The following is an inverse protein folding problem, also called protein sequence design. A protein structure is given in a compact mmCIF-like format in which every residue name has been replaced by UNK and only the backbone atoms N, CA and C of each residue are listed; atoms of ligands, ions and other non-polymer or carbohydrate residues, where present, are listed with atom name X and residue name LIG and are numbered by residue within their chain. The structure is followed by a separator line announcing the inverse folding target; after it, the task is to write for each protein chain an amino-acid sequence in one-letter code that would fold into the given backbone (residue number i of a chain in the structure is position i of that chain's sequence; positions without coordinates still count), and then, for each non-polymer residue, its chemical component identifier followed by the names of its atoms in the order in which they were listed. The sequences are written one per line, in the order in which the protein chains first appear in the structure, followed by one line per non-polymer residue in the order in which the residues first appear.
data_IF_754459643088
#
_entry.id   IF_754459643088
#
_cell.length_a   1.000
_cell.length_b   1.000
_cell.length_c   1.000
_cell.angle_alpha   90.00
_cell.angle_beta   90.00
_cell.angle_gamma   90.00
#
_symmetry.space_group_name_H-M   'P 1'
#
loop_
_entity.id
_entity.type
_entity.pdbx_description
1 polymer ?
#
# COMPACT_ATOMS: atom_id res chain seq x y z
N UNK A 1 -0.64 -45.03 -13.39
CA UNK A 1 -0.73 -43.40 -13.10
C UNK A 1 0.61 -43.08 -12.93
N UNK A 2 1.37 -41.87 -14.14
CA UNK A 2 2.43 -41.33 -13.69
C UNK A 2 3.26 -40.90 -12.48
N UNK A 3 4.43 -40.70 -12.77
CA UNK A 3 4.95 -40.30 -11.13
C UNK A 3 4.65 -39.10 -10.75
N UNK A 4 4.32 -38.12 -11.49
CA UNK A 4 3.57 -36.78 -11.95
C UNK A 4 2.27 -36.46 -11.22
N UNK A 5 1.88 -37.75 -11.67
CA UNK A 5 0.00 -37.91 -11.57
C UNK A 5 -0.10 -38.42 -9.77
N UNK A 6 0.72 -39.25 -9.31
CA UNK A 6 1.31 -39.61 -8.37
C UNK A 6 1.59 -38.66 -7.28
N UNK A 7 2.74 -37.75 -8.00
CA UNK A 7 2.50 -36.81 -6.66
C UNK A 7 1.75 -35.70 -6.58
N UNK A 8 0.69 -35.19 -7.73
CA UNK A 8 -0.19 -34.15 -8.18
C UNK A 8 -1.71 -34.68 -6.86
N UNK A 9 -1.72 -36.49 -6.92
CA UNK A 9 -2.94 -36.81 -5.71
C UNK A 9 -2.35 -37.05 -4.87
N UNK A 10 -1.42 -36.85 -4.38
CA UNK A 10 -0.57 -36.95 -2.86
C UNK A 10 -0.71 -35.63 -2.42
N UNK A 11 -0.32 -34.67 -3.06
CA UNK A 11 -0.91 -33.00 -2.81
C UNK A 11 -2.29 -32.68 -2.18
N UNK A 12 -3.08 -33.80 -3.30
CA UNK A 12 -4.60 -32.96 -3.53
C UNK A 12 -5.26 -33.67 -2.08
N UNK A 13 -4.51 -34.73 -1.94
CA UNK A 13 -5.25 -35.70 -0.92
C UNK A 13 -4.55 -34.75 0.70
N UNK A 14 -3.74 -34.41 0.91
CA UNK A 14 -2.95 -33.57 1.79
C UNK A 14 -4.34 -32.39 1.86
N UNK A 15 -4.54 -31.80 0.65
CA UNK A 15 -5.00 -30.33 0.70
C UNK A 15 -6.36 -30.64 0.97
N UNK A 16 -7.56 -31.96 0.91
CA UNK A 16 -8.59 -32.76 1.16
C UNK A 16 -8.46 -32.83 3.09
N UNK A 17 -7.40 -33.09 3.01
CA UNK A 17 -7.28 -33.77 4.78
C UNK A 17 -7.07 -32.37 5.60
N UNK A 18 -6.28 -31.87 5.60
CA UNK A 18 -5.16 -30.35 6.28
C UNK A 18 -6.34 -29.02 5.64
N UNK A 19 -6.85 -28.79 4.53
CA UNK A 19 -7.37 -27.76 4.08
C UNK A 19 -7.58 -26.37 5.12
N UNK A 20 -7.79 -25.09 5.25
CA UNK A 20 -7.89 -24.46 6.24
C UNK A 20 -9.78 -23.99 6.46
N UNK A 21 -10.37 -24.19 5.13
CA UNK A 21 -11.56 -24.39 5.16
C UNK A 21 -12.25 -25.46 4.22
N UNK A 22 -13.65 -25.50 4.75
CA UNK A 22 -14.54 -26.51 3.94
C UNK A 22 -14.39 -26.68 2.35
N UNK A 23 -14.52 -25.54 1.63
CA UNK A 23 -14.50 -25.16 0.58
C UNK A 23 -12.89 -25.76 -0.02
N UNK A 24 -11.75 -25.68 0.53
CA UNK A 24 -10.27 -26.05 0.35
C UNK A 24 -10.20 -27.79 0.25
N UNK A 25 -10.73 -28.38 1.23
CA UNK A 25 -11.36 -29.65 1.58
C UNK A 25 -11.67 -30.48 0.76
N UNK A 26 -12.86 -29.59 0.05
CA UNK A 26 -13.77 -30.19 -0.79
C UNK A 26 -13.00 -29.73 -2.17
N UNK A 27 -12.25 -28.97 -2.96
CA UNK A 27 -11.88 -28.83 -3.66
C UNK A 27 -10.52 -29.63 -4.31
N UNK A 28 -9.98 -29.74 -2.83
CA UNK A 28 -8.65 -30.83 -2.41
C UNK A 28 -9.35 -32.18 -2.89
N UNK A 29 -10.29 -32.76 -2.79
CA UNK A 29 -10.82 -34.33 -2.80
C UNK A 29 -11.70 -34.06 -4.07
N UNK A 30 -12.10 -33.25 -5.25
CA UNK A 30 -12.69 -33.15 -6.49
C UNK A 30 -10.92 -33.42 -7.35
N UNK A 31 -10.28 -32.48 -7.06
CA UNK A 31 -8.64 -32.67 -7.82
C UNK A 31 -8.38 -34.08 -8.00
N UNK A 32 -8.34 -34.39 -6.66
CA UNK A 32 -8.30 -35.78 -6.27
C UNK A 32 -8.56 -37.03 -7.29
N UNK A 33 -10.01 -37.10 -7.26
CA UNK A 33 -11.08 -37.55 -7.86
C UNK A 33 -10.54 -37.35 -9.82
N UNK A 34 -10.54 -35.80 -9.92
CA UNK A 34 -9.63 -35.69 -11.29
C UNK A 34 -8.44 -36.87 -12.06
N UNK A 35 -7.63 -36.55 -10.91
CA UNK A 35 -6.49 -37.33 -11.20
C UNK A 35 -6.53 -38.75 -11.35
N UNK A 36 -7.47 -39.26 -9.75
CA UNK A 36 -7.78 -41.17 -9.81
C UNK A 36 -8.67 -41.90 -11.29
N UNK A 37 -9.20 -41.04 -12.25
CA UNK A 37 -10.14 -41.27 -12.73
C UNK A 37 -9.30 -40.88 -14.02
N UNK A 38 -8.45 -39.75 -14.40
CA UNK A 38 -7.89 -39.96 -15.40
C UNK A 38 -6.23 -40.82 -15.66
N UNK A 39 -5.84 -41.52 -14.47
CA UNK A 39 -5.53 -42.70 -14.23
C UNK A 39 -6.20 -44.03 -14.49
N UNK A 40 -7.62 -44.14 -14.42
CA UNK A 40 -8.41 -45.21 -14.81
C UNK A 40 -8.30 -45.98 -13.29
N UNK A 41 -8.40 -44.97 -12.23
CA UNK A 41 -8.36 -45.88 -10.45
C UNK A 41 -9.61 -44.69 -10.21
N UNK A 42 -10.42 -45.41 -9.49
CA UNK A 42 -11.40 -45.10 -8.37
C UNK A 42 -10.66 -44.45 -7.43
N UNK A 43 -10.73 -43.04 -6.68
CA UNK A 43 -10.67 -42.39 -5.45
C UNK A 43 -9.70 -43.41 -4.31
N UNK A 44 -10.48 -44.02 -3.91
CA UNK A 44 -10.35 -45.14 -3.08
C UNK A 44 -9.22 -46.25 -3.74
N UNK A 45 -9.14 -46.75 -4.57
CA UNK A 45 -7.88 -47.19 -5.37
C UNK A 45 -6.63 -46.91 -5.27
N UNK A 46 -7.21 -45.16 -5.88
CA UNK A 46 -5.60 -44.18 -5.95
C UNK A 46 -5.18 -44.17 -4.59
N UNK A 47 -5.83 -43.45 -3.48
CA UNK A 47 -5.43 -43.28 -2.50
C UNK A 47 -4.50 -44.90 -1.55
N UNK A 48 -5.38 -45.99 -2.05
CA UNK A 48 -4.71 -46.95 -1.20
C UNK A 48 -3.19 -47.24 -1.80
N UNK A 49 -3.15 -46.99 -3.37
CA UNK A 49 -1.84 -47.00 -4.15
C UNK A 49 -0.71 -45.84 -3.47
N UNK A 50 -1.21 -45.13 -3.07
CA UNK A 50 -0.25 -43.93 -2.63
C UNK A 50 0.13 -44.38 -0.81
N UNK A 51 -0.58 -44.69 -0.04
CA UNK A 51 -0.22 -45.33 1.01
C UNK A 51 0.52 -46.11 1.57
N UNK A 52 1.68 -46.13 1.74
CA UNK A 52 2.68 -46.96 2.30
C UNK A 52 2.03 -48.11 3.11
N UNK A 53 2.34 -49.08 3.51
CA UNK A 53 1.78 -49.82 4.48
C UNK A 53 1.96 -49.46 5.77
N UNK A 54 0.90 -49.25 6.60
CA UNK A 54 1.20 -48.63 7.81
C UNK A 54 2.01 -49.84 9.08
N UNK A 55 3.58 -48.97 9.01
CA UNK A 55 4.07 -50.02 9.47
C UNK A 55 3.22 -49.50 11.26
N UNK A 56 3.33 -50.08 12.05
CA UNK A 56 3.27 -50.05 13.03
C UNK A 56 3.61 -49.30 14.17
N UNK A 57 3.67 -48.18 13.91
CA UNK A 57 4.68 -47.57 14.70
C UNK A 57 4.44 -47.35 16.09
N UNK A 58 5.92 -47.81 16.30
CA UNK A 58 6.32 -48.79 17.81
C UNK A 58 6.25 -47.21 18.54
N UNK A 59 5.52 -46.67 19.67
CA UNK A 59 5.50 -45.25 20.58
C UNK A 59 6.49 -44.27 20.10
N UNK A 60 6.23 -43.61 19.69
CA UNK A 60 7.59 -42.70 19.44
C UNK A 60 7.46 -41.64 20.89
N UNK A 61 8.38 -42.20 21.09
CA UNK A 61 9.22 -40.30 22.33
C UNK A 61 8.39 -39.20 21.80
N UNK A 62 7.23 -38.72 22.79
CA UNK A 62 7.18 -37.12 21.73
C UNK A 62 7.84 -36.03 21.78
N UNK A 63 8.35 -36.17 20.26
CA UNK A 63 9.66 -34.91 20.09
C UNK A 63 9.38 -33.81 20.80
N UNK A 64 10.40 -33.21 21.26
CA UNK A 64 10.23 -31.68 21.71
C UNK A 64 9.39 -31.08 21.26
N UNK A 65 8.39 -30.17 21.76
CA UNK A 65 7.50 -29.14 21.03
C UNK A 65 8.46 -28.45 20.90
N UNK A 66 8.48 -28.11 19.67
CA UNK A 66 9.30 -26.05 19.26
C UNK A 66 8.47 -25.41 20.40
N UNK A 67 9.79 -24.37 20.57
CA UNK A 67 9.34 -23.34 21.59
C UNK A 67 9.02 -22.42 20.43
N UNK A 68 7.93 -21.53 19.95
CA UNK A 68 8.03 -20.64 19.17
C UNK A 68 8.19 -19.47 19.81
N UNK A 69 8.79 -17.84 19.49
CA UNK A 69 8.87 -17.00 20.41
C UNK A 69 7.53 -15.96 20.77
N UNK A 70 6.62 -16.63 19.86
CA UNK A 70 5.02 -16.22 20.48
C UNK A 70 5.09 -16.75 21.41
N UNK A 71 4.97 -18.21 21.90
CA UNK A 71 4.66 -18.77 22.78
C UNK A 71 5.16 -18.75 24.26
N UNK A 72 6.08 -17.47 23.94
CA UNK A 72 6.60 -16.55 25.04
C UNK A 72 5.87 -15.92 25.61
N UNK A 73 5.02 -15.46 26.99
CA UNK A 73 4.12 -14.62 27.55
C UNK A 73 5.03 -13.41 27.12
N UNK A 74 4.67 -12.32 26.70
CA UNK A 74 5.14 -10.65 26.21
C UNK A 74 5.36 -10.00 27.72
N UNK A 75 6.59 -9.99 27.49
CA UNK A 75 7.38 -8.63 29.08
C UNK A 75 5.77 -7.78 29.12
N UNK A 76 5.84 -7.72 30.49
CA UNK A 76 4.78 -6.54 30.82
C UNK A 76 5.21 -5.31 30.32
N UNK A 77 4.21 -4.65 29.57
CA UNK A 77 4.54 -3.50 29.05
C UNK A 77 4.61 -2.08 30.51
N UNK A 78 5.59 -1.59 30.88
CA UNK A 78 5.10 0.03 31.60
C UNK A 78 4.38 0.76 31.09
N UNK A 79 3.11 0.84 32.05
CA UNK A 79 2.24 2.03 31.63
C UNK A 79 3.18 3.76 31.14
N UNK A 80 3.27 3.94 30.39
CA UNK A 80 3.64 5.26 29.74
C UNK A 80 3.19 6.26 31.04
N UNK A 81 4.20 6.91 31.66
CA UNK A 81 3.52 7.79 32.79
C UNK A 81 2.98 8.97 32.34
N UNK A 82 2.52 9.88 33.44
CA UNK A 82 1.81 11.20 33.04
C UNK A 82 3.04 12.35 32.26
N UNK A 83 4.07 12.40 33.35
CA UNK A 83 5.26 13.49 33.04
C UNK A 83 5.66 12.96 31.39
N UNK A 84 5.60 11.75 30.99
CA UNK A 84 6.00 11.55 29.82
C UNK A 84 5.49 11.91 28.44
N UNK A 85 4.03 11.56 28.77
CA UNK A 85 2.52 12.27 28.04
C UNK A 85 2.64 13.86 27.90
N UNK A 86 3.11 14.69 29.05
CA UNK A 86 3.36 15.97 28.72
C UNK A 86 4.29 16.25 28.21
N UNK A 87 5.65 15.80 28.45
CA UNK A 87 6.96 16.33 27.71
C UNK A 87 6.38 15.45 25.84
N UNK A 88 6.24 14.57 25.84
CA UNK A 88 5.73 14.40 24.43
C UNK A 88 4.93 15.22 23.73
N UNK A 89 4.15 15.59 24.48
CA UNK A 89 2.97 16.94 23.67
C UNK A 89 3.37 17.99 23.74
N UNK A 90 4.03 18.48 24.88
CA UNK A 90 5.27 19.81 24.66
C UNK A 90 5.82 19.76 23.55
N UNK A 91 6.85 18.70 23.37
CA UNK A 91 7.65 18.54 21.92
C UNK A 91 6.28 18.48 20.72
N UNK A 92 5.58 17.94 20.15
CA UNK A 92 4.41 17.91 19.12
C UNK A 92 3.96 19.48 19.18
N UNK A 93 3.59 20.05 20.31
CA UNK A 93 3.46 21.57 20.18
C UNK A 93 4.33 22.21 19.73
N UNK A 94 5.68 22.10 20.32
CA UNK A 94 6.91 23.21 19.45
C UNK A 94 6.74 22.44 18.08
N UNK A 95 6.67 21.37 17.69
CA UNK A 95 7.07 20.84 16.89
C UNK A 95 5.77 22.05 15.40
N UNK A 96 4.64 21.94 15.75
CA UNK A 96 3.66 22.60 15.52
C UNK A 96 3.77 23.83 15.27
N UNK A 97 4.47 24.43 16.38
CA UNK A 97 4.63 25.90 16.55
C UNK A 97 5.37 26.45 15.46
N UNK A 98 6.80 25.29 15.53
CA UNK A 98 7.35 25.87 14.31
C UNK A 98 7.19 26.00 13.11
N UNK A 99 6.55 24.54 12.09
CA UNK A 99 5.88 24.32 11.31
C UNK A 99 4.79 25.50 10.78
N UNK A 100 4.02 25.79 11.70
CA UNK A 100 2.90 26.74 11.35
C UNK A 100 4.15 28.51 11.14
N UNK A 101 4.92 28.85 12.06
CA UNK A 101 5.57 30.03 11.41
C UNK A 101 6.23 29.75 10.30
N UNK A 102 6.72 28.81 9.69
CA UNK A 102 7.46 28.21 8.65
C UNK A 102 6.48 28.60 7.48
N UNK A 103 5.52 27.88 7.34
CA UNK A 103 4.43 28.15 6.26
C UNK A 103 3.54 29.61 6.09
N UNK A 104 3.50 30.19 7.61
CA UNK A 104 3.29 31.76 7.13
C UNK A 104 4.35 32.53 6.80
N UNK A 105 5.93 32.30 6.80
CA UNK A 105 6.89 33.09 6.19
C UNK A 105 6.64 32.62 4.66
N UNK A 106 6.46 31.51 4.17
CA UNK A 106 6.50 31.26 2.93
C UNK A 106 5.54 32.16 2.19
N UNK A 107 4.16 31.97 2.78
CA UNK A 107 3.06 32.27 2.33
C UNK A 107 3.26 33.72 2.03
N UNK A 108 3.96 34.52 2.88
CA UNK A 108 3.99 36.06 2.82
C UNK A 108 5.21 36.20 1.54
N UNK A 109 6.12 35.38 1.47
CA UNK A 109 7.32 35.35 0.41
C UNK A 109 6.11 35.14 -0.43
N UNK A 110 5.66 33.97 -0.62
CA UNK A 110 4.57 34.02 -2.39
C UNK A 110 3.22 34.92 -2.91
N UNK A 111 2.86 35.41 -1.85
CA UNK A 111 2.25 36.78 -2.30
C UNK A 111 3.09 38.10 -2.00
N UNK A 112 4.54 38.52 -1.49
CA UNK A 112 5.07 39.54 -2.11
C UNK A 112 5.62 39.24 -3.52
N UNK A 113 5.85 37.75 -4.04
CA UNK A 113 5.52 37.67 -4.63
C UNK A 113 5.08 37.92 -6.05
N UNK A 114 4.16 37.39 -5.66
CA UNK A 114 3.05 37.58 -6.63
C UNK A 114 2.63 39.46 -6.71
N UNK A 115 2.65 39.82 -6.12
CA UNK A 115 2.31 41.28 -5.96
C UNK A 115 2.86 42.07 -6.63
N UNK A 116 4.52 41.60 -6.60
CA UNK A 116 5.44 42.25 -7.67
C UNK A 116 5.43 41.89 -9.14
N UNK A 117 5.23 40.95 -9.08
CA UNK A 117 4.19 40.33 -10.94
C UNK A 117 3.34 41.22 -11.25
N UNK A 118 2.56 41.12 -10.78
CA UNK A 118 1.55 41.77 -11.16
C UNK A 118 2.07 43.93 -11.10
N UNK A 119 2.88 44.29 -10.08
CA UNK A 119 2.85 45.53 -10.61
C UNK A 119 3.90 45.62 -11.55
N UNK A 120 5.16 44.65 -11.91
CA UNK A 120 5.32 45.08 -12.77
C UNK A 120 4.44 44.72 -14.68
N UNK A 121 3.47 43.80 -14.30
CA UNK A 121 2.35 43.54 -15.30
C UNK A 121 1.79 44.89 -15.75
N UNK A 122 0.76 45.65 -14.39
CA UNK A 122 0.62 46.76 -14.54
C UNK A 122 1.70 48.28 -15.09
N UNK A 123 2.56 47.92 -14.77
CA UNK A 123 3.81 49.12 -15.39
C UNK A 123 3.80 49.21 -16.97
N UNK A 124 3.80 47.80 -17.41
CA UNK A 124 4.12 47.47 -18.79
C UNK A 124 2.81 48.45 -19.60
N UNK A 125 1.40 47.41 -18.42
CA UNK A 125 0.33 48.17 -19.16
C UNK A 125 -0.15 49.73 -19.57
N UNK A 126 0.53 50.28 -18.12
CA UNK A 126 0.45 51.65 -18.84
C UNK A 126 1.69 52.18 -19.47
N UNK A 127 2.97 51.47 -19.85
CA UNK A 127 3.19 52.22 -21.30
C UNK A 127 3.23 51.97 -22.71
N UNK A 128 2.03 50.79 -22.34
CA UNK A 128 1.44 50.19 -23.56
C UNK A 128 0.37 51.51 -23.97
N UNK A 129 -0.52 51.97 -22.67
CA UNK A 129 -1.60 52.83 -22.35
C UNK A 129 -1.29 54.25 -23.42
N UNK A 130 0.56 54.57 -22.64
CA UNK A 130 0.61 55.98 -23.12
C UNK A 130 0.71 55.79 -24.34
N UNK A 131 1.46 54.83 -24.63
CA UNK A 131 1.98 54.65 -26.32
C UNK A 131 0.76 54.81 -27.50
N UNK A 132 -0.24 53.70 -26.70
CA UNK A 132 -1.42 54.15 -27.67
C UNK A 132 -2.04 55.58 -27.63
N UNK A 133 -2.14 56.28 -26.76
CA UNK A 133 -2.80 57.00 -26.00
C UNK A 133 -2.10 58.14 -27.68
N UNK A 134 -0.72 57.99 -27.38
CA UNK A 134 0.09 59.11 -28.53
C UNK A 134 0.28 58.96 -29.76
N UNK A 135 0.05 57.23 -29.99
CA UNK A 135 -0.78 57.10 -31.35
C UNK A 135 -1.88 57.86 -32.16
N UNK A 136 -2.93 57.53 -31.05
CA UNK A 136 -4.22 57.86 -31.65
C UNK A 136 -4.34 59.88 -31.00
N UNK A 137 -3.63 60.33 -30.77
CA UNK A 137 -3.63 61.65 -30.62
C UNK A 137 -2.59 62.31 -31.94
N UNK A 138 -1.96 61.72 -32.22
CA UNK A 138 -1.12 62.11 -33.39
C UNK A 138 -1.86 61.93 -34.47
N UNK A 139 -2.61 60.89 -34.82
CA UNK A 139 -3.86 60.43 -35.57
C UNK A 139 -4.60 61.58 -35.64
N UNK A 140 -5.25 62.59 -34.63
CA UNK A 140 -6.21 63.41 -35.19
C UNK A 140 -5.53 64.51 -35.10
N UNK A 141 -4.23 65.00 -35.04
CA UNK A 141 -3.44 66.14 -35.43
C UNK A 141 -3.35 65.63 -36.64
N UNK A 142 -2.51 64.74 -37.64
CA UNK A 142 -2.57 64.14 -38.88
C UNK A 142 -4.15 64.67 -39.64
N UNK A 143 -5.25 64.62 -39.02
CA UNK A 143 -6.46 64.64 -39.71
C UNK A 143 -6.89 65.94 -39.89
N UNK A 144 -6.52 67.15 -38.80
CA UNK A 144 -6.61 68.18 -39.03
C UNK A 144 -5.76 69.59 -39.83
N UNK A 145 -5.01 68.77 -40.63
CA UNK A 145 -3.83 69.77 -41.35
C UNK A 145 -4.42 69.65 -43.20
N UNK A 146 -5.35 68.69 -43.41
CA UNK A 146 -5.72 68.41 -44.48
C UNK A 146 -7.00 68.63 -45.23
N UNK A 147 -7.62 70.82 -44.75
CA UNK A 147 -8.38 70.68 -45.51
C UNK A 147 -8.08 72.35 -45.53
#
# INVERSE_FOLDING_TARGET
MTPVDRARLEKCLALAEHGATAGEREAGLAAAARIAAGAGLTLAAAARAIRPPRVASSASRPAPRRTYAWAEPKPEIEPVTVEELQRQKAQTEAWRKRAAAADARRRRRERAEQDAYAAEQRAKQAERDRDWARARAGLVVGATDDV
#
